data_IF_899616875076
#
_entry.id   IF_899616875076
#
_cell.length_a   1.000
_cell.length_b   1.000
_cell.length_c   1.000
_cell.angle_alpha   90.00
_cell.angle_beta   90.00
_cell.angle_gamma   90.00
#
_symmetry.space_group_name_H-M   'P 1'
#
loop_
_entity.id
_entity.type
_entity.pdbx_description
1 polymer ?
#
# COMPACT_ATOMS: atom_id res chain seq x y z
N UNK A 1 -5.40 34.90 -8.08
CA UNK A 1 -4.31 34.05 -8.30
C UNK A 1 -4.79 32.74 -7.55
N UNK A 2 -5.37 31.72 -7.90
CA UNK A 2 -6.17 30.88 -6.61
C UNK A 2 -4.80 29.86 -7.31
N UNK A 3 -3.94 29.21 -6.23
CA UNK A 3 -3.43 28.02 -6.50
C UNK A 3 -4.40 26.73 -6.23
N UNK A 4 -4.57 26.87 -7.18
CA UNK A 4 -5.76 24.97 -7.21
C UNK A 4 -4.09 24.01 -6.81
N UNK A 5 -3.97 23.54 -5.52
CA UNK A 5 -3.42 22.87 -5.39
C UNK A 5 -3.47 21.21 -6.38
N UNK A 6 -2.55 21.64 -7.48
CA UNK A 6 -2.43 20.62 -8.15
C UNK A 6 -2.22 19.19 -7.89
N UNK A 7 -2.83 18.22 -7.00
CA UNK A 7 -3.17 16.89 -6.06
C UNK A 7 -2.77 15.81 -7.53
N UNK A 8 -2.17 16.05 -8.57
CA UNK A 8 -2.24 15.47 -9.51
C UNK A 8 -2.51 13.65 -9.01
N UNK A 9 -3.43 13.01 -9.29
CA UNK A 9 -4.22 12.16 -9.14
C UNK A 9 -2.49 10.87 -9.51
N UNK A 10 -2.17 11.25 -10.63
CA UNK A 10 -1.22 10.01 -11.03
C UNK A 10 -0.23 9.97 -9.48
N UNK A 11 0.30 11.59 -9.48
CA UNK A 11 1.64 11.06 -8.48
C UNK A 11 1.09 10.32 -6.96
N UNK A 12 -0.12 10.91 -6.46
CA UNK A 12 -0.65 9.94 -5.36
C UNK A 12 -1.06 8.36 -5.53
N UNK A 13 -1.23 7.69 -6.97
CA UNK A 13 -1.00 6.30 -7.13
C UNK A 13 -0.03 5.96 -7.11
N UNK A 14 0.76 6.52 -7.40
CA UNK A 14 2.38 6.10 -7.98
C UNK A 14 3.03 5.87 -6.03
N UNK A 15 2.73 7.16 -5.70
CA UNK A 15 3.13 7.07 -4.04
C UNK A 15 2.01 5.68 -3.52
N UNK A 16 0.80 5.51 -3.84
CA UNK A 16 0.27 4.23 -2.97
C UNK A 16 0.72 3.10 -3.53
N UNK A 17 1.10 2.81 -4.40
CA UNK A 17 1.92 1.62 -5.33
C UNK A 17 3.39 1.59 -4.50
N UNK A 18 4.32 2.32 -4.07
CA UNK A 18 5.47 2.51 -3.73
C UNK A 18 5.30 2.19 -2.23
N UNK A 19 3.98 2.84 -1.06
CA UNK A 19 3.82 1.98 -0.24
C UNK A 19 3.45 0.85 0.11
N UNK A 20 2.68 0.66 -0.63
CA UNK A 20 2.41 -0.92 -1.17
C UNK A 20 3.35 -2.17 -1.24
N UNK A 21 4.43 -1.81 -1.88
CA UNK A 21 5.13 -2.36 -2.56
C UNK A 21 6.40 -2.54 -0.70
N UNK A 22 7.13 -1.50 -0.29
CA UNK A 22 7.56 -1.16 1.08
C UNK A 22 7.02 -2.36 2.23
N UNK A 23 5.28 -2.29 2.22
CA UNK A 23 4.33 -3.38 2.89
C UNK A 23 5.09 -2.68 4.55
N UNK A 24 5.06 -2.46 4.93
CA UNK A 24 5.45 -2.30 6.37
C UNK A 24 4.02 -1.70 7.01
N UNK A 25 4.30 -1.80 8.60
CA UNK A 25 3.01 -1.33 9.29
C UNK A 25 2.57 0.06 9.35
N UNK A 26 3.46 0.92 9.01
CA UNK A 26 2.88 1.95 8.76
C UNK A 26 2.56 2.72 7.34
N UNK A 27 3.22 2.28 6.82
CA UNK A 27 2.65 2.03 5.48
C UNK A 27 1.59 1.56 5.18
N UNK A 28 1.16 0.93 5.48
CA UNK A 28 -0.65 0.06 5.47
C UNK A 28 -1.69 0.92 6.28
N UNK A 29 -0.86 1.34 7.63
CA UNK A 29 -1.93 1.97 8.28
C UNK A 29 -2.01 3.59 7.37
N UNK A 30 -1.44 4.05 6.58
CA UNK A 30 -1.02 5.43 5.76
C UNK A 30 -2.03 5.43 4.94
N UNK A 31 -1.72 4.26 4.42
CA UNK A 31 -2.49 3.70 3.14
C UNK A 31 -4.21 3.70 3.52
N UNK A 32 -4.12 3.10 4.58
CA UNK A 32 -5.80 3.03 5.32
C UNK A 32 -6.42 4.32 5.38
N UNK A 33 -5.63 5.20 6.08
CA UNK A 33 -5.87 6.62 6.57
C UNK A 33 -6.46 7.58 5.37
N UNK A 34 -5.54 7.20 3.95
CA UNK A 34 -5.84 7.83 2.99
C UNK A 34 -6.80 7.33 2.29
N UNK A 35 -6.99 6.02 2.09
CA UNK A 35 -8.61 5.84 1.47
C UNK A 35 -9.71 6.17 1.72
N UNK A 36 -9.66 6.80 3.21
CA UNK A 36 -11.07 7.47 4.01
C UNK A 36 -11.62 8.73 2.82
N UNK A 37 -10.40 9.56 2.56
CA UNK A 37 -10.52 10.91 2.12
C UNK A 37 -10.76 10.77 0.78
N UNK A 38 -9.69 9.99 0.18
CA UNK A 38 -9.84 9.52 -1.76
C UNK A 38 -10.85 9.93 -1.80
N UNK A 39 -11.05 10.93 -3.00
CA UNK A 39 -12.02 11.00 -4.00
C UNK A 39 -12.12 10.41 -5.23
N UNK A 40 -10.56 9.73 -5.70
CA UNK A 40 -9.88 9.63 -7.25
C UNK A 40 -10.30 7.97 -7.00
N UNK A 41 -11.28 7.38 -7.70
CA UNK A 41 -11.43 6.09 -7.69
C UNK A 41 -10.16 5.30 -8.61
N UNK A 42 -9.48 5.66 -9.19
CA UNK A 42 -7.83 4.99 -9.37
C UNK A 42 -7.03 4.92 -8.31
N UNK A 43 -7.32 6.19 -7.74
CA UNK A 43 -6.17 6.42 -6.51
C UNK A 43 -6.37 5.13 -5.19
N UNK A 44 -7.75 4.97 -5.24
CA UNK A 44 -8.25 4.60 -4.23
C UNK A 44 -8.47 2.63 -4.67
N UNK A 45 -8.36 2.55 -6.04
CA UNK A 45 -8.21 1.22 -6.53
C UNK A 45 -6.85 0.29 -6.69
N UNK A 46 -6.03 2.10 -6.41
CA UNK A 46 -4.59 1.41 -6.24
C UNK A 46 -3.86 0.84 -4.72
N UNK A 47 -4.68 2.21 -3.84
CA UNK A 47 -4.63 2.04 -2.73
C UNK A 47 -5.16 0.53 -1.80
N UNK A 48 -6.19 0.58 -2.34
CA UNK A 48 -6.80 -0.68 -1.92
C UNK A 48 -6.05 -2.26 -2.59
N UNK A 49 -5.11 -2.35 -3.43
CA UNK A 49 -4.51 -3.51 -4.09
C UNK A 49 -3.15 -2.96 -3.38
N UNK A 50 -2.72 -1.99 -3.13
CA UNK A 50 -1.63 -2.07 -2.31
C UNK A 50 -1.81 -2.26 -0.41
N UNK A 51 -2.82 -2.49 0.03
CA UNK A 51 -3.18 -2.70 1.31
C UNK A 51 -3.15 -4.37 1.48
N UNK A 52 -3.68 -4.86 0.13
CA UNK A 52 -3.95 -6.38 0.64
C UNK A 52 -2.67 -7.36 0.77
N UNK A 53 -2.48 -8.17 1.23
CA UNK A 53 -1.55 -8.56 1.96
C UNK A 53 -1.15 -9.61 0.71
N UNK A 54 -0.03 -9.02 0.58
CA UNK A 54 0.77 -9.77 -0.71
C UNK A 54 1.43 -11.22 -0.10
N UNK A 55 0.80 -12.33 -0.49
CA UNK A 55 0.47 -13.71 -0.42
C UNK A 55 2.48 -13.58 -0.17
N UNK A 56 3.11 -13.51 -0.29
CA UNK A 56 4.70 -13.13 -0.87
C UNK A 56 5.18 -13.21 1.10
N UNK A 57 4.95 -13.86 1.23
CA UNK A 57 5.94 -14.32 2.93
C UNK A 57 5.10 -15.25 3.88
N UNK A 58 4.71 -16.62 3.84
CA UNK A 58 4.83 -17.60 4.69
C UNK A 58 5.38 -18.74 3.84
N UNK A 59 6.94 -18.53 3.43
CA UNK A 59 7.65 -20.03 3.00
C UNK A 59 9.07 -19.36 3.65
N UNK A 60 8.93 -20.25 4.93
CA UNK A 60 10.47 -20.07 5.77
C UNK A 60 10.38 -20.32 7.27
N UNK A 61 9.09 -20.98 7.68
CA UNK A 61 10.07 -21.48 9.00
C UNK A 61 8.76 -23.17 9.60
N UNK A 62 8.47 -23.98 8.59
CA UNK A 62 7.95 -25.02 9.07
C UNK A 62 9.03 -25.99 8.77
N UNK A 63 10.67 -25.90 8.45
CA UNK A 63 11.43 -27.18 8.09
C UNK A 63 12.54 -26.79 9.67
N UNK A 64 11.95 -27.56 11.22
CA UNK A 64 12.41 -27.71 12.03
C UNK A 64 12.01 -29.59 12.07
N UNK A 65 13.15 -29.85 10.67
CA UNK A 65 13.23 -31.06 10.64
C UNK A 65 15.00 -31.44 11.42
N UNK A 66 15.27 -31.05 12.62
CA UNK A 66 16.26 -31.74 13.33
C UNK A 66 15.62 -32.11 14.65
N UNK A 67 15.99 -33.58 15.01
CA UNK A 67 16.84 -34.29 14.53
C UNK A 67 17.06 -35.74 15.39
N UNK A 68 17.08 -36.97 15.37
CA UNK A 68 17.70 -38.39 15.99
C UNK A 68 16.72 -38.35 17.05
#
# INVERSE_FOLDING_TARGET
MVYEKYEEPLVRRHVAWALGEIGTAECLAALRTRLEIEADAEVRGEIEEAIKPSSQEVEGLTETRLGE
#
